data_IF_750897142724
#
_entry.id   IF_750897142724
#
_cell.length_a   1.000
_cell.length_b   1.000
_cell.length_c   1.000
_cell.angle_alpha   90.00
_cell.angle_beta   90.00
_cell.angle_gamma   90.00
#
_symmetry.space_group_name_H-M   'P 1'
#
loop_
_entity.id
_entity.type
_entity.pdbx_description
1 polymer ?
#
# COMPACT_ATOMS: atom_id res chain seq x y z
N UNK A 1 -2.81 -4.67 20.37
CA UNK A 1 -3.70 -5.32 19.60
C UNK A 1 -3.17 -6.44 18.92
N UNK A 2 -3.43 -7.82 18.83
CA UNK A 2 -3.30 -8.71 17.94
C UNK A 2 -3.54 -8.58 16.73
N UNK A 3 -3.14 -8.72 15.28
CA UNK A 3 -3.64 -8.69 14.02
C UNK A 3 -3.71 -9.89 13.28
N UNK A 4 -4.57 -11.01 13.72
CA UNK A 4 -4.79 -12.21 13.48
C UNK A 4 -5.57 -12.59 11.70
N UNK A 5 -6.29 -11.36 11.41
CA UNK A 5 -6.99 -11.27 10.03
C UNK A 5 -6.99 -10.47 9.25
N UNK A 6 -6.59 -10.14 8.15
CA UNK A 6 -6.93 -9.06 7.23
C UNK A 6 -7.95 -9.21 5.87
N UNK A 7 -8.26 -8.02 5.68
CA UNK A 7 -9.26 -8.06 4.94
C UNK A 7 -8.12 -6.88 3.56
N UNK A 8 -8.50 -7.39 2.30
CA UNK A 8 -7.90 -6.61 1.20
C UNK A 8 -8.80 -5.89 0.10
N UNK A 9 -8.90 -4.78 0.17
CA UNK A 9 -10.13 -4.34 -1.18
C UNK A 9 -9.44 -3.38 -2.25
N UNK A 10 -9.83 -4.22 -3.42
CA UNK A 10 -8.82 -3.73 -4.32
C UNK A 10 -7.68 -4.86 -4.51
N UNK A 11 -7.88 -5.44 -5.87
CA UNK A 11 -6.81 -6.61 -6.34
C UNK A 11 -6.00 -6.36 -7.50
N UNK A 12 -5.79 -4.80 -7.62
CA UNK A 12 -4.80 -3.97 -8.20
C UNK A 12 -3.31 -4.72 -8.09
N UNK A 13 -2.38 -3.93 -8.68
CA UNK A 13 -0.71 -4.28 -8.05
C UNK A 13 -0.56 -4.18 -7.13
N UNK A 14 -1.13 -3.12 -6.17
CA UNK A 14 -0.97 -2.84 -5.02
C UNK A 14 -1.79 -4.13 -4.07
N UNK A 15 -2.64 -3.95 -4.14
CA UNK A 15 -3.91 -4.66 -3.34
C UNK A 15 -3.12 -6.87 -3.58
N UNK A 16 -3.18 -6.89 -4.73
CA UNK A 16 -2.41 -8.58 -5.19
C UNK A 16 -1.03 -8.64 -4.13
N UNK A 17 -0.11 -8.03 -4.49
CA UNK A 17 0.88 -7.47 -3.36
C UNK A 17 1.32 -7.59 -1.85
N UNK A 18 -0.05 -6.68 -1.23
CA UNK A 18 0.09 -6.88 -0.09
C UNK A 18 -1.03 -8.19 0.27
N UNK A 19 -1.71 -8.30 -0.45
CA UNK A 19 -2.18 -9.57 0.17
C UNK A 19 -1.16 -11.12 -0.11
N UNK A 20 -0.53 -11.11 -1.53
CA UNK A 20 0.89 -12.06 -1.35
C UNK A 20 1.44 -12.20 0.18
N UNK A 21 1.92 -10.42 0.20
CA UNK A 21 2.91 -10.37 1.01
C UNK A 21 2.56 -10.62 2.52
N UNK A 22 1.23 -10.45 2.93
CA UNK A 22 0.24 -11.07 4.31
C UNK A 22 0.04 -13.23 4.25
N UNK A 23 0.22 -12.99 3.15
CA UNK A 23 0.23 -14.81 2.77
C UNK A 23 1.64 -15.27 3.35
N UNK A 24 2.53 -14.52 2.79
CA UNK A 24 3.92 -15.26 3.50
C UNK A 24 4.37 -15.02 4.32
N UNK A 25 3.37 -14.29 5.43
CA UNK A 25 3.87 -14.00 6.60
C UNK A 25 2.65 -15.33 7.50
N UNK A 26 2.53 -15.97 6.73
CA UNK A 26 1.49 -17.00 7.58
C UNK A 26 -0.43 -16.33 7.95
N UNK A 27 -0.30 -14.96 7.67
CA UNK A 27 -1.36 -14.14 7.89
C UNK A 27 -2.67 -14.78 7.16
N UNK A 28 -3.89 -14.78 7.89
CA UNK A 28 -5.51 -15.25 6.96
C UNK A 28 -5.62 -14.10 6.03
N UNK A 29 -5.77 -13.88 4.57
CA UNK A 29 -6.06 -12.48 4.09
C UNK A 29 -7.72 -13.27 3.19
N UNK A 30 -8.25 -12.07 2.98
CA UNK A 30 -8.83 -12.20 1.92
C UNK A 30 -9.05 -11.06 1.35
N UNK A 31 -8.49 -11.55 -0.31
CA UNK A 31 -8.87 -10.19 -1.27
C UNK A 31 -10.22 -10.02 -2.06
N UNK A 32 -10.59 -8.86 -1.89
CA UNK A 32 -12.07 -8.15 -2.38
C UNK A 32 -12.09 -7.21 -3.57
N UNK A 33 -12.37 -7.23 -4.88
CA UNK A 33 -12.96 -6.54 -5.86
C UNK A 33 -14.07 -6.67 -6.25
N UNK A 34 -14.27 -5.98 -7.22
CA UNK A 34 -15.76 -5.46 -8.14
C UNK A 34 -16.60 -6.74 -8.09
N UNK A 35 -15.77 -8.02 -8.81
CA UNK A 35 -16.16 -8.84 -8.71
C UNK A 35 -15.16 -10.19 -8.51
N UNK A 36 -15.82 -11.50 -8.22
CA UNK A 36 -15.39 -12.46 -7.41
C UNK A 36 -13.98 -12.79 -9.16
N UNK A 37 -14.51 -12.92 -10.41
CA UNK A 37 -13.84 -12.88 -11.14
C UNK A 37 -12.68 -11.92 -11.46
N UNK A 38 -12.22 -11.05 -11.04
CA UNK A 38 -11.37 -10.01 -11.03
C UNK A 38 -10.38 -10.07 -9.86
N UNK A 39 -10.86 -10.61 -8.67
CA UNK A 39 -10.02 -11.19 -7.84
C UNK A 39 -9.36 -12.76 -8.02
N UNK A 40 -10.40 -13.41 -8.31
CA UNK A 40 -9.43 -15.08 -9.36
C UNK A 40 -8.57 -14.75 -10.00
N UNK A 41 -8.87 -13.58 -11.10
CA UNK A 41 -7.71 -13.29 -11.70
C UNK A 41 -6.38 -12.63 -11.40
N UNK A 42 -6.40 -11.76 -10.18
CA UNK A 42 -5.60 -11.13 -9.52
C UNK A 42 -4.98 -12.31 -8.40
N UNK A 43 -5.40 -13.32 -7.91
CA UNK A 43 -4.54 -14.41 -7.45
C UNK A 43 -3.65 -15.31 -8.43
N UNK A 44 -4.42 -15.64 -9.47
CA UNK A 44 -3.71 -16.33 -10.75
C UNK A 44 -2.35 -15.24 -11.17
N UNK A 45 -2.70 -14.03 -11.08
CA UNK A 45 -1.12 -13.12 -11.21
C UNK A 45 -0.43 -13.34 -10.37
N UNK A 46 -0.52 -13.11 -8.81
CA UNK A 46 -0.01 -13.44 -7.80
C UNK A 46 0.81 -14.81 -8.09
N UNK A 47 -0.14 -15.67 -8.16
CA UNK A 47 1.07 -17.21 -8.48
C UNK A 47 1.78 -16.72 -9.81
N UNK A 48 1.44 -16.27 -10.81
CA UNK A 48 2.32 -16.60 -12.10
C UNK A 48 3.73 -15.23 -12.13
N UNK A 49 3.59 -14.72 -10.70
CA UNK A 49 3.97 -12.79 -10.95
C UNK A 49 6.23 -13.25 -10.87
N UNK A 50 6.72 -12.46 -12.07
CA UNK A 50 7.87 -12.30 -11.81
C UNK A 50 8.47 -11.12 -11.87
N UNK A 51 8.75 -10.40 -10.81
CA UNK A 51 9.68 -11.76 -9.50
C UNK A 51 8.52 -12.04 -9.20
N UNK A 52 8.76 -13.33 -8.23
CA UNK A 52 7.69 -13.79 -7.68
C UNK A 52 7.11 -12.79 -6.52
N UNK A 53 5.92 -13.28 -6.36
CA UNK A 53 5.33 -12.34 -5.16
C UNK A 53 5.48 -13.12 -3.75
N UNK A 54 5.09 -14.97 -4.09
CA UNK A 54 4.93 -15.61 -3.11
C UNK A 54 6.42 -16.05 -3.04
N UNK A 55 6.85 -16.65 -1.55
CA UNK A 55 7.99 -17.70 -1.33
C UNK A 55 7.46 -18.70 -1.29
N UNK A 56 6.50 -19.45 -1.09
CA UNK A 56 6.50 -20.41 -1.70
C UNK A 56 4.25 -20.98 -2.02
N UNK A 57 4.06 -20.84 -3.53
CA UNK A 57 3.45 -20.84 -4.13
C UNK A 57 2.24 -21.84 -4.06
N UNK A 58 3.10 -23.10 -3.57
CA UNK A 58 1.93 -24.02 -2.65
C UNK A 58 0.69 -23.10 -1.60
N UNK A 59 1.19 -22.25 -1.55
CA UNK A 59 0.33 -21.47 -0.26
C UNK A 59 -0.53 -20.48 -0.73
N UNK A 60 -0.53 -20.53 -2.40
CA UNK A 60 -1.71 -19.33 -3.06
C UNK A 60 -3.10 -19.29 -2.23
N UNK A 61 -3.39 -20.82 -2.24
CA UNK A 61 -4.62 -21.07 -1.42
C UNK A 61 -5.09 -20.55 -0.64
N UNK A 62 -3.81 -20.36 0.57
CA UNK A 62 -4.37 -19.36 1.50
C UNK A 62 -4.64 -17.83 1.73
N UNK A 63 -5.11 -17.70 0.03
CA UNK A 63 -5.50 -16.05 -0.30
C UNK A 63 -6.76 -16.70 -0.43
N UNK A 64 -7.53 -16.37 0.20
CA UNK A 64 -9.28 -16.23 -0.19
C UNK A 64 -9.77 -15.07 -1.26
N UNK A 65 -10.53 -15.06 -1.83
CA UNK A 65 -10.89 -14.60 -3.08
C UNK A 65 -12.34 -14.20 -2.86
N UNK A 66 -13.35 -12.90 -3.36
CA UNK A 66 -14.45 -12.79 -2.90
C UNK A 66 -14.71 -11.22 -4.17
N UNK A 67 -15.88 -10.88 -3.62
CA UNK A 67 -16.81 -9.29 -4.87
C UNK A 67 -17.09 -8.43 -2.98
N UNK A 68 -17.13 -7.48 -3.53
CA UNK A 68 -17.94 -6.47 -2.37
C UNK A 68 -19.09 -6.46 -2.03
N UNK A 69 -19.57 -6.97 -3.32
CA UNK A 69 -20.99 -7.74 -2.78
C UNK A 69 -21.62 -8.49 -1.80
N UNK A 70 -21.03 -9.27 -2.77
CA UNK A 70 -21.81 -10.38 -2.04
C UNK A 70 -20.88 -11.74 -0.69
N UNK A 71 -19.55 -10.53 -0.73
CA UNK A 71 -18.28 -11.06 0.65
C UNK A 71 -17.90 -10.32 1.48
N UNK A 72 -18.73 -9.12 1.46
CA UNK A 72 -18.16 -7.52 2.41
C UNK A 72 -18.06 -8.53 3.86
N UNK A 73 -19.30 -9.09 4.27
CA UNK A 73 -19.27 -9.45 5.73
C UNK A 73 -17.90 -10.40 6.29
N UNK A 74 -16.87 -10.38 5.67
CA UNK A 74 -15.79 -11.20 5.77
C UNK A 74 -14.84 -9.90 6.75
N UNK A 75 -15.26 -8.50 6.59
CA UNK A 75 -14.74 -7.46 6.87
C UNK A 75 -15.53 -7.52 8.76
N UNK A 76 -16.19 -7.85 8.99
CA UNK A 76 -16.54 -8.17 10.74
C UNK A 76 -15.70 -8.73 11.44
N UNK A 77 -15.26 -9.91 10.84
CA UNK A 77 -13.92 -10.52 11.52
C UNK A 77 -12.41 -10.23 11.52
N UNK A 78 -12.31 -8.78 10.36
CA UNK A 78 -11.21 -8.80 10.34
C UNK A 78 -10.25 -7.70 11.06
N UNK A 79 -9.02 -8.30 11.63
CA UNK A 79 -8.14 -7.11 12.59
C UNK A 79 -7.73 -5.66 12.05
N UNK A 80 -7.59 -6.08 10.69
CA UNK A 80 -7.12 -4.98 9.44
C UNK A 80 -8.01 -4.93 8.60
N UNK A 81 -7.80 -3.77 8.17
CA UNK A 81 -8.61 -3.53 6.35
C UNK A 81 -8.11 -2.90 5.82
N UNK A 82 -7.48 -3.31 4.45
CA UNK A 82 -6.65 -2.56 3.82
C UNK A 82 -7.24 -1.88 2.61
N UNK A 83 -7.66 -0.67 2.24
CA UNK A 83 -7.99 -0.28 1.08
C UNK A 83 -6.94 0.30 -0.33
N UNK A 84 -6.67 -0.31 -1.12
CA UNK A 84 -6.31 -0.30 -1.86
C UNK A 84 -6.86 -0.62 -3.63
N UNK A 85 -8.11 0.44 -3.60
CA UNK A 85 -8.91 0.52 -4.58
C UNK A 85 -8.34 1.82 -5.43
N UNK A 86 -8.65 1.92 -6.99
CA UNK A 86 -8.34 2.94 -7.50
C UNK A 86 -8.51 4.57 -6.66
N UNK A 87 -7.57 5.70 -7.35
CA UNK A 87 -7.29 6.32 -6.72
C UNK A 87 -7.62 7.72 -6.91
N UNK A 88 -9.47 7.88 -6.69
CA UNK A 88 -10.48 8.36 -6.68
C UNK A 88 -11.08 8.60 -5.13
N UNK A 89 -11.38 9.81 -4.91
CA UNK A 89 -11.61 10.11 -3.56
C UNK A 89 -13.10 9.73 -3.32
N UNK A 90 -14.14 9.76 -4.49
CA UNK A 90 -15.79 9.41 -4.51
C UNK A 90 -15.99 7.80 -4.15
N UNK A 91 -14.96 6.84 -4.73
CA UNK A 91 -14.92 5.62 -4.93
C UNK A 91 -14.18 5.34 -3.42
N UNK A 92 -12.92 5.87 -2.74
CA UNK A 92 -12.65 5.61 -1.51
C UNK A 92 -14.00 5.68 0.01
N UNK A 93 -14.01 7.13 -0.58
CA UNK A 93 -15.26 7.43 0.83
C UNK A 93 -16.18 6.42 0.41
N UNK A 94 -16.87 5.85 -0.43
CA UNK A 94 -18.03 4.62 -0.44
C UNK A 94 -17.12 3.52 0.34
N UNK A 95 -16.41 3.40 -0.19
CA UNK A 95 -15.81 1.90 0.56
C UNK A 95 -15.81 2.01 1.94
N UNK A 96 -15.15 3.57 2.32
CA UNK A 96 -15.02 3.75 3.96
C UNK A 96 -16.01 3.36 4.58
N UNK A 97 -17.14 4.07 3.81
CA UNK A 97 -18.51 4.51 4.03
C UNK A 97 -19.19 2.89 4.54
N UNK A 98 -18.62 1.96 3.76
CA UNK A 98 -19.29 0.66 3.69
C UNK A 98 -18.33 -0.28 4.59
N UNK A 99 -16.95 0.07 4.79
CA UNK A 99 -16.07 -0.38 5.85
C UNK A 99 -16.69 -0.50 7.54
N UNK A 100 -16.51 0.97 7.83
CA UNK A 100 -16.72 1.52 8.80
C UNK A 100 -18.00 1.01 9.26
N UNK A 101 -18.96 0.99 8.72
CA UNK A 101 -20.76 0.01 8.98
C UNK A 101 -20.91 -1.26 9.15
N UNK A 102 -19.78 -2.00 8.61
CA UNK A 102 -19.33 -3.51 8.67
C UNK A 102 -18.45 -4.21 9.87
N UNK A 103 -17.37 -3.15 9.40
CA UNK A 103 -16.05 -3.95 10.92
C UNK A 103 -16.48 -4.27 11.73
N UNK A 104 -15.80 -4.91 12.57
CA UNK A 104 -15.75 -4.74 13.93
C UNK A 104 -15.41 -3.73 14.61
N UNK A 105 -16.01 -3.63 15.95
CA UNK A 105 -15.39 -2.37 17.02
C UNK A 105 -13.88 -2.21 16.89
N UNK A 106 -12.65 -1.44 16.88
CA UNK A 106 -11.79 -1.33 16.87
C UNK A 106 -10.73 -1.90 16.35
N UNK A 107 -11.11 -2.29 14.93
CA UNK A 107 -10.49 -2.87 13.83
C UNK A 107 -9.95 -1.76 13.04
N UNK A 108 -8.45 -1.99 12.86
CA UNK A 108 -7.76 -0.72 12.03
C UNK A 108 -8.33 -0.91 10.65
N UNK A 109 -8.49 0.53 10.10
CA UNK A 109 -8.77 0.57 8.71
C UNK A 109 -7.63 1.16 7.98
N UNK A 110 -6.78 1.08 6.99
CA UNK A 110 -5.94 1.64 6.44
C UNK A 110 -6.31 2.02 5.03
N UNK A 111 -5.42 3.44 3.98
CA UNK A 111 -5.89 2.99 2.63
C UNK A 111 -4.10 3.40 2.56
N UNK A 112 -4.18 2.30 0.94
CA UNK A 112 -2.68 2.30 0.72
C UNK A 112 -2.21 3.37 -0.19
N UNK A 113 -3.28 4.39 -0.03
CA UNK A 113 -2.54 5.49 -1.00
C UNK A 113 -1.57 6.87 -0.90
N UNK A 114 -1.09 6.45 -2.12
CA UNK A 114 0.31 7.46 -2.31
C UNK A 114 -0.07 9.13 -2.44
N UNK A 115 -0.72 9.86 -2.98
CA UNK A 115 -1.04 11.04 -3.32
C UNK A 115 -2.41 11.92 -2.25
N UNK A 116 -2.90 10.94 -1.81
CA UNK A 116 -4.17 11.82 -1.70
C UNK A 116 -4.16 11.73 0.08
N UNK A 117 -4.12 13.35 1.07
CA UNK A 117 -4.03 13.47 2.05
C UNK A 117 -5.27 13.04 2.77
N UNK A 118 -4.73 12.46 3.84
CA UNK A 118 -5.51 11.12 4.89
C UNK A 118 -6.44 12.26 5.10
N UNK A 119 -6.28 13.61 5.65
CA UNK A 119 -7.08 14.58 5.81
C UNK A 119 -8.29 14.66 4.78
N UNK A 120 -8.16 14.75 3.65
CA UNK A 120 -9.36 14.15 2.85
C UNK A 120 -10.00 13.18 2.89
N UNK A 121 -8.98 11.83 2.55
CA UNK A 121 -9.79 10.67 3.20
C UNK A 121 -10.47 10.08 4.10
N UNK A 122 -10.41 11.46 5.39
CA UNK A 122 -11.36 10.64 5.93
C UNK A 122 -12.83 11.76 6.96
N UNK A 123 -12.67 12.50 5.41
CA UNK A 123 -13.35 13.57 5.68
C UNK A 123 -14.86 13.49 6.25
N UNK A 124 -14.95 12.20 6.06
CA UNK A 124 -16.59 12.05 5.80
C UNK A 124 -16.91 11.13 7.11
N UNK A 125 -15.31 10.44 7.72
CA UNK A 125 -15.48 10.01 9.07
C UNK A 125 -15.52 10.73 10.26
N UNK A 126 -16.23 10.02 11.10
CA UNK A 126 -16.89 10.80 12.65
C UNK A 126 -15.56 10.39 13.68
N UNK A 127 -15.75 11.36 14.42
CA UNK A 127 -13.60 11.31 15.39
C UNK A 127 -14.19 9.87 16.43
N UNK A 128 -14.88 9.03 16.27
CA UNK A 128 -14.27 7.84 16.81
C UNK A 128 -14.09 6.46 15.32
N UNK A 129 -14.23 7.13 14.54
CA UNK A 129 -13.84 6.22 12.87
C UNK A 129 -11.84 6.86 12.35
N UNK A 130 -12.32 8.02 12.82
CA UNK A 130 -10.73 9.17 12.97
C UNK A 130 -9.70 8.05 13.56
N UNK A 131 -10.29 7.59 14.51
CA UNK A 131 -9.13 7.03 15.61
C UNK A 131 -8.66 5.96 15.06
N UNK A 132 -9.27 5.05 14.29
CA UNK A 132 -9.17 3.77 13.66
C UNK A 132 -8.81 3.08 12.26
N UNK A 133 -8.64 4.96 11.28
CA UNK A 133 -8.23 5.05 10.93
C UNK A 133 -6.51 5.91 9.93
N UNK A 134 -5.81 4.98 9.15
CA UNK A 134 -4.18 5.31 8.91
C UNK A 134 -4.19 5.25 7.26
N UNK A 135 -3.10 5.99 7.08
CA UNK A 135 -2.63 5.64 5.64
C UNK A 135 -1.17 4.34 5.97
N UNK A 136 -1.71 3.32 5.57
CA UNK A 136 -0.60 2.18 5.31
C UNK A 136 0.38 2.40 3.67
N UNK A 137 0.96 2.87 3.51
CA UNK A 137 1.45 3.07 2.17
C UNK A 137 2.98 2.18 1.85
N UNK A 138 2.57 0.87 1.04
CA UNK A 138 3.59 -0.09 0.41
C UNK A 138 4.03 0.54 -1.00
N UNK A 139 4.89 0.39 -0.73
CA UNK A 139 6.21 0.45 -2.08
C UNK A 139 6.49 -0.95 -2.80
N UNK A 140 5.90 -0.43 -4.42
CA UNK A 140 6.14 -1.65 -5.32
C UNK A 140 7.40 -2.42 -5.83
N UNK A 141 7.66 -3.21 -6.09
CA UNK A 141 7.08 -4.74 -5.28
C UNK A 141 7.19 -4.71 -3.58
N UNK A 142 5.61 -5.28 -3.43
CA UNK A 142 5.71 -5.16 -1.70
C UNK A 142 6.31 -5.96 -1.19
N UNK A 143 6.54 -7.42 -1.77
CA UNK A 143 7.58 -8.38 -0.95
C UNK A 143 9.23 -7.95 -0.93
N UNK A 144 9.41 -7.16 -1.87
CA UNK A 144 11.29 -6.49 -2.20
C UNK A 144 11.04 -5.61 -1.20
N UNK A 145 10.24 -4.43 -1.29
CA UNK A 145 10.70 -3.16 -0.67
C UNK A 145 10.14 -3.11 0.80
N UNK A 146 11.58 -3.02 1.47
CA UNK A 146 11.45 -2.66 2.61
C UNK A 146 10.84 -1.60 3.38
N UNK A 147 10.74 -0.81 3.31
CA UNK A 147 10.17 0.56 3.62
C UNK A 147 8.39 0.44 4.00
N UNK A 148 8.01 0.89 4.61
CA UNK A 148 6.25 1.45 4.72
C UNK A 148 6.15 2.27 5.17
N UNK A 149 5.36 3.11 5.09
CA UNK A 149 4.98 4.45 5.69
C UNK A 149 3.34 4.29 6.14
N UNK A 150 3.54 4.61 7.66
CA UNK A 150 1.95 4.77 8.34
C UNK A 150 1.65 6.79 8.21
N UNK A 151 0.69 7.12 8.11
CA UNK A 151 0.43 8.10 8.47
C UNK A 151 -0.64 8.20 8.96
N UNK A 152 -0.49 9.07 10.15
CA UNK A 152 -1.58 8.88 11.06
C UNK A 152 -2.75 10.15 10.91
N UNK A 153 -3.83 9.67 11.33
CA UNK A 153 -4.95 10.98 11.31
C UNK A 153 -4.40 11.53 12.57
N UNK A 154 -4.97 13.04 13.00
CA UNK A 154 -4.30 13.90 14.23
C UNK A 154 -5.50 13.15 15.05
N UNK A 155 -6.63 12.65 15.23
CA UNK A 155 -7.27 12.07 16.11
C UNK A 155 -7.30 10.48 16.35
N UNK A 156 -6.02 10.16 16.20
CA UNK A 156 -5.68 8.96 16.19
C UNK A 156 -4.94 8.01 17.51
N UNK A 157 -5.52 7.15 17.99
CA UNK A 157 -5.15 5.75 19.01
C UNK A 157 -3.82 5.70 18.78
N UNK A 158 -2.66 5.91 19.37
CA UNK A 158 -1.40 5.81 19.57
C UNK A 158 -1.49 4.34 19.58
N UNK A 159 -1.89 3.73 20.69
CA UNK A 159 -1.66 2.70 21.10
C UNK A 159 -1.80 1.58 20.00
N UNK A 160 -2.66 1.93 18.93
CA UNK A 160 -3.28 1.19 17.51
C UNK A 160 -2.26 1.22 16.63
N UNK A 161 -1.65 2.32 16.40
CA UNK A 161 -0.80 2.66 15.04
C UNK A 161 0.42 2.41 15.57
N UNK A 162 0.98 1.95 16.64
CA UNK A 162 2.11 1.15 17.34
C UNK A 162 2.59 0.02 17.30
N UNK A 163 0.69 -0.57 17.72
CA UNK A 163 0.76 -2.36 17.35
C UNK A 163 0.75 -2.49 16.10
N UNK A 164 0.39 -1.28 15.13
CA UNK A 164 -0.04 -1.85 13.72
C UNK A 164 1.91 -2.09 13.08
N UNK A 165 2.33 -0.69 13.88
CA UNK A 165 3.78 -0.80 13.09
C UNK A 165 4.99 -1.90 13.36
N UNK A 166 4.74 -2.29 14.76
CA UNK A 166 5.10 -3.47 15.15
C UNK A 166 4.84 -4.63 14.39
N UNK A 167 3.77 -4.81 14.64
CA UNK A 167 3.36 -5.80 13.51
C UNK A 167 3.83 -6.04 11.75
N UNK A 168 3.87 -4.82 11.52
CA UNK A 168 4.55 -4.74 10.02
C UNK A 168 5.49 -4.66 10.36
N UNK A 169 6.60 -4.47 11.51
CA UNK A 169 7.97 -4.92 11.50
C UNK A 169 8.39 -6.56 11.61
N UNK A 170 8.05 -7.04 12.95
CA UNK A 170 7.79 -8.20 13.35
C UNK A 170 7.43 -9.44 12.49
N UNK A 171 6.50 -9.34 11.88
CA UNK A 171 5.34 -10.11 11.28
C UNK A 171 5.55 -10.06 9.51
N UNK A 172 5.73 -8.91 8.96
CA UNK A 172 5.72 -8.42 7.78
C UNK A 172 7.41 -7.95 7.59
N UNK A 173 8.26 -8.06 8.03
CA UNK A 173 10.01 -7.76 7.78
C UNK A 173 9.91 -6.20 7.32
N UNK A 174 8.93 -5.10 7.55
CA UNK A 174 9.15 -4.09 6.81
C UNK A 174 9.65 -3.09 8.01
N UNK A 175 10.14 -2.02 7.37
CA UNK A 175 10.82 -1.22 7.93
C UNK A 175 9.96 0.05 8.49
N UNK A 176 8.88 -0.33 9.36
CA UNK A 176 7.84 0.56 8.96
C UNK A 176 8.35 1.82 10.19
N UNK A 177 7.66 3.71 9.27
CA UNK A 177 8.05 4.80 9.68
C UNK A 177 6.79 5.59 10.20
N UNK A 178 6.89 6.08 11.24
CA UNK A 178 5.84 7.32 10.68
C UNK A 178 5.58 8.70 10.50
N UNK A 179 5.27 8.83 9.37
CA UNK A 179 5.00 9.89 8.42
C UNK A 179 4.23 11.24 9.19
N UNK A 180 4.05 12.55 8.80
CA UNK A 180 3.29 13.13 8.76
C UNK A 180 2.64 13.04 7.17
N UNK A 181 1.29 13.98 7.57
CA UNK A 181 0.95 13.96 6.19
C UNK A 181 0.96 15.25 5.06
N UNK A 182 2.07 14.83 4.24
CA UNK A 182 2.56 16.06 3.44
C UNK A 182 2.56 15.85 2.44
N UNK A 183 3.13 15.90 1.07
CA UNK A 183 2.93 15.99 0.21
C UNK A 183 4.02 14.60 -0.73
N UNK A 184 3.81 13.31 -0.92
CA UNK A 184 4.16 12.39 -1.19
C UNK A 184 5.32 11.80 -0.22
N UNK A 185 4.48 11.76 1.14
CA UNK A 185 5.35 11.52 2.40
C UNK A 185 6.47 11.58 2.46
N UNK A 186 7.36 11.22 3.09
CA UNK A 186 8.87 10.49 3.22
C UNK A 186 9.81 10.26 2.05
N UNK A 187 9.10 8.83 1.19
CA UNK A 187 9.95 8.09 0.87
C UNK A 187 9.85 8.62 -0.80
N UNK A 188 8.59 8.70 -1.11
CA UNK A 188 8.58 9.58 -2.07
C UNK A 188 9.03 11.25 -2.62
N UNK A 189 8.91 11.89 -1.45
CA UNK A 189 9.51 13.34 -1.23
C UNK A 189 10.40 13.11 -1.53
N UNK A 190 11.54 12.50 -0.54
CA UNK A 190 13.14 12.15 -1.24
C UNK A 190 13.67 11.34 -2.55
N UNK A 191 12.76 10.92 -2.70
CA UNK A 191 13.19 10.53 -4.09
C UNK A 191 12.38 11.79 -5.46
N UNK A 192 11.40 12.22 -5.61
CA UNK A 192 11.45 13.09 -6.25
C UNK A 192 12.52 14.41 -6.57
N UNK A 193 12.90 14.47 -5.18
CA UNK A 193 13.52 15.71 -4.55
C UNK A 193 14.96 14.82 -5.26
N UNK A 194 15.43 14.21 -4.83
CA UNK A 194 17.19 13.61 -5.44
C UNK A 194 16.90 13.36 -7.01
N UNK A 195 15.39 13.16 -7.75
CA UNK A 195 15.67 12.94 -9.45
C UNK A 195 15.47 14.56 -9.40
N UNK A 196 14.60 15.32 -9.10
CA UNK A 196 14.60 17.06 -9.75
C UNK A 196 16.25 17.68 -9.38
N UNK A 197 16.89 17.39 -8.31
CA UNK A 197 18.17 17.74 -8.21
C UNK A 197 19.42 16.96 -9.76
N UNK A 198 18.92 15.63 -9.55
CA UNK A 198 19.51 15.09 -10.60
C UNK A 198 19.66 15.33 -11.87
N UNK A 199 18.00 16.16 -12.38
CA UNK A 199 17.65 16.47 -13.96
C UNK A 199 18.62 17.94 -13.84
N UNK A 200 18.55 18.80 -12.77
CA UNK A 200 18.78 20.07 -12.68
C UNK A 200 20.30 20.15 -13.01
N UNK A 201 21.42 19.42 -12.59
CA UNK A 201 22.57 18.99 -13.03
C UNK A 201 22.73 18.54 -14.19
N UNK A 202 22.22 17.59 -14.73
CA UNK A 202 22.54 16.92 -16.09
C UNK A 202 22.38 18.38 -16.88
N UNK A 203 20.96 18.96 -16.82
CA UNK A 203 20.67 20.23 -17.35
C UNK A 203 22.01 21.45 -17.71
N UNK A 204 22.25 21.88 -16.65
CA UNK A 204 23.80 22.65 -16.24
C UNK A 204 24.71 22.28 -16.79
N UNK A 205 25.14 20.87 -16.88
CA UNK A 205 26.15 20.22 -16.98
C UNK A 205 26.05 19.88 -19.01
N UNK A 206 25.08 20.01 -19.27
CA UNK A 206 24.62 19.56 -20.95
C UNK A 206 24.87 18.21 -21.06
N UNK A 207 24.42 17.47 -20.52
CA UNK A 207 24.87 16.00 -20.41
C UNK A 207 23.11 15.52 -21.54
N UNK A 208 23.18 14.50 -22.36
CA UNK A 208 21.79 13.65 -23.34
C UNK A 208 21.27 13.08 -21.76
N UNK A 209 19.83 12.56 -22.18
CA UNK A 209 19.41 12.13 -21.26
C UNK A 209 19.99 10.68 -20.88
N UNK A 210 20.77 10.06 -22.16
CA UNK A 210 21.66 8.56 -22.01
C UNK A 210 22.97 8.90 -20.91
N UNK A 211 23.73 9.75 -21.37
CA UNK A 211 24.47 10.29 -20.38
C UNK A 211 24.32 10.92 -18.47
N UNK A 212 23.08 11.51 -18.42
CA UNK A 212 22.57 11.53 -17.15
C UNK A 212 22.11 10.05 -16.28
N UNK A 213 21.54 9.13 -16.77
CA UNK A 213 20.89 8.05 -16.82
C UNK A 213 22.13 7.31 -16.26
N UNK A 214 23.48 6.98 -17.25
CA UNK A 214 24.48 6.59 -16.80
C UNK A 214 25.29 7.01 -15.52
N UNK A 215 25.39 8.21 -15.41
CA UNK A 215 25.83 8.54 -13.92
C UNK A 215 24.90 8.63 -13.28
N UNK A 216 23.75 9.40 -12.79
CA UNK A 216 22.83 9.07 -11.88
C UNK A 216 21.91 7.73 -11.74
N UNK A 217 21.81 6.80 -12.76
CA UNK A 217 21.36 5.64 -12.48
C UNK A 217 22.06 4.37 -12.03
N UNK A 218 23.00 3.90 -12.63
CA UNK A 218 23.31 2.43 -11.41
C UNK A 218 24.41 2.63 -10.42
N UNK A 219 25.46 4.23 -10.30
CA UNK A 219 26.24 3.74 -9.92
C UNK A 219 25.74 5.02 -8.14
N UNK A 220 24.27 5.29 -8.51
CA UNK A 220 23.22 5.51 -7.58
C UNK A 220 22.62 4.24 -6.92
N UNK A 221 22.34 3.82 -7.35
CA UNK A 221 21.64 2.27 -6.85
C UNK A 221 20.40 2.67 -7.35
N UNK A 222 20.26 3.26 -8.52
CA UNK A 222 18.97 3.68 -9.29
C UNK A 222 18.50 2.53 -9.97
N UNK A 223 17.04 2.35 -10.41
CA UNK A 223 16.71 1.04 -10.90
C UNK A 223 17.29 1.03 -12.67
N UNK A 224 17.43 -0.10 -13.69
CA UNK A 224 17.62 0.08 -14.88
C UNK A 224 16.63 1.31 -15.66
N UNK A 225 15.79 1.84 -15.19
CA UNK A 225 15.29 2.47 -15.92
C UNK A 225 15.87 4.51 -15.89
N UNK A 226 16.86 4.29 -15.07
CA UNK A 226 17.42 5.78 -14.93
C UNK A 226 16.77 6.91 -14.63
N UNK A 227 16.97 8.07 -13.98
CA UNK A 227 16.44 8.83 -13.25
C UNK A 227 15.08 9.77 -14.19
N UNK A 228 15.56 9.96 -15.34
CA UNK A 228 14.66 10.28 -16.57
C UNK A 228 13.29 9.44 -16.83
N UNK A 229 14.08 7.81 -17.23
CA UNK A 229 12.89 6.80 -17.17
C UNK A 229 12.13 6.52 -15.88
N UNK A 230 12.32 7.00 -15.36
CA UNK A 230 11.55 6.70 -13.37
C UNK A 230 10.40 7.42 -13.50
N UNK A 231 11.17 8.81 -13.74
CA UNK A 231 10.10 10.24 -13.76
C UNK A 231 9.02 10.26 -14.38
N UNK A 232 9.04 9.46 -15.67
CA UNK A 232 7.94 9.22 -16.88
C UNK A 232 7.01 8.30 -16.50
N UNK A 233 7.20 7.22 -15.58
CA UNK A 233 6.64 6.45 -15.02
C UNK A 233 4.93 7.01 -14.41
N UNK A 234 5.61 7.85 -13.49
CA UNK A 234 4.79 8.68 -12.73
C UNK A 234 4.03 9.63 -13.45
N UNK A 235 4.27 10.11 -14.56
CA UNK A 235 3.41 10.59 -15.96
C UNK A 235 2.25 10.10 -16.50
#
# INVERSE_FOLDING_TARGET
MEIKKVVVIGSGTMGSGIAAHLCNAGIPVTLLDLTTEISEKARERIHKSRPPLLIDKSKINNINVGNIEENFDVVKDADWVVEAVVERIDIKHNIYEKIFKNRKKGAIVSSNTSSIPIKVLSEKLNDEEKKDFCITHFFNPVRYMGLLEIVKNENKDLNKINSLKKFCEVELGKGAILCNDTPGFLGNRIGVYAMQVAMTEAFKMKLSIEEADAVFGRPMGIPKTGVFGLSLIHI
#
